data_IF_150943848509
#
_entry.id   IF_150943848509
#
_cell.length_a   1.000
_cell.length_b   1.000
_cell.length_c   1.000
_cell.angle_alpha   90.00
_cell.angle_beta   90.00
_cell.angle_gamma   90.00
#
_symmetry.space_group_name_H-M   'P 1'
#
loop_
_entity.id
_entity.type
_entity.pdbx_description
1 polymer ?
#
# COMPACT_ATOMS: atom_id res chain seq x y z
N UNK A 1 7.61 -24.85 -9.94
CA UNK A 1 6.16 -25.39 -10.64
C UNK A 1 5.76 -24.23 -11.54
N UNK A 2 5.48 -24.29 -12.54
CA UNK A 2 5.21 -23.17 -13.54
C UNK A 2 3.91 -22.43 -12.89
N UNK A 3 3.78 -21.51 -12.63
CA UNK A 3 2.08 -21.55 -12.47
C UNK A 3 1.42 -20.60 -11.47
N UNK A 4 2.27 -20.80 -10.42
CA UNK A 4 2.02 -19.84 -8.85
C UNK A 4 2.30 -18.56 -8.92
N UNK A 5 0.75 -18.16 -8.54
CA UNK A 5 0.47 -16.42 -8.36
C UNK A 5 0.18 -16.62 -7.21
N UNK A 6 0.60 -15.34 -6.73
CA UNK A 6 -0.07 -14.57 -5.11
C UNK A 6 -0.05 -13.42 -5.27
N UNK A 7 -1.59 -13.09 -5.33
CA UNK A 7 -2.35 -12.12 -5.08
C UNK A 7 -2.28 -10.67 -3.63
N UNK A 8 -2.17 -9.77 -3.99
CA UNK A 8 -2.63 -8.87 -2.28
C UNK A 8 -1.27 -8.58 -1.38
N UNK A 9 -0.04 -8.78 -2.45
CA UNK A 9 1.09 -8.53 -1.79
C UNK A 9 2.07 -7.30 -1.20
N UNK A 10 0.95 -6.05 -1.94
CA UNK A 10 1.49 -4.98 -1.66
C UNK A 10 1.76 -4.23 -0.09
N UNK A 11 0.57 -4.49 0.42
CA UNK A 11 1.18 -4.33 2.14
C UNK A 11 1.82 -4.90 2.69
N UNK A 12 2.11 -6.26 2.27
CA UNK A 12 3.70 -6.91 3.25
C UNK A 12 4.38 -6.61 2.88
N UNK A 13 4.62 -6.34 1.14
CA UNK A 13 6.45 -6.39 0.46
C UNK A 13 6.47 -4.31 1.03
N UNK A 14 5.45 -2.92 1.39
CA UNK A 14 5.91 -2.22 1.88
C UNK A 14 6.60 -2.15 3.49
N UNK A 15 5.57 -2.97 3.94
CA UNK A 15 5.76 -3.00 5.40
C UNK A 15 7.45 -3.69 5.43
N UNK A 16 7.63 -5.09 4.54
CA UNK A 16 9.07 -5.42 4.65
C UNK A 16 9.84 -4.18 4.12
N UNK A 17 9.89 -3.41 2.71
CA UNK A 17 10.77 -2.72 2.09
C UNK A 17 10.98 -1.69 3.08
N UNK A 18 9.83 -1.33 4.06
CA UNK A 18 10.43 0.03 4.86
C UNK A 18 11.11 0.12 5.78
N UNK A 19 10.78 -1.15 6.81
CA UNK A 19 11.58 -1.69 7.59
C UNK A 19 13.14 -2.16 7.22
N UNK A 20 13.32 -1.94 5.99
CA UNK A 20 14.55 -2.54 5.66
C UNK A 20 14.86 -4.03 5.94
N UNK A 21 13.68 -5.08 5.12
CA UNK A 21 14.22 -6.59 5.66
C UNK A 21 14.04 -6.79 4.08
N UNK A 22 15.43 -7.09 3.80
CA UNK A 22 15.86 -7.52 2.39
C UNK A 22 15.61 -8.95 2.08
N UNK A 23 15.23 -9.93 3.28
CA UNK A 23 15.54 -11.29 2.82
C UNK A 23 14.37 -12.26 4.33
N UNK A 24 13.05 -12.41 3.46
CA UNK A 24 12.54 -13.16 4.30
C UNK A 24 11.39 -14.72 3.36
N UNK A 25 11.06 -15.44 4.51
CA UNK A 25 10.47 -16.53 3.68
C UNK A 25 8.94 -16.37 4.31
N UNK A 26 8.32 -15.76 3.75
CA UNK A 26 6.93 -16.04 3.36
C UNK A 26 6.15 -17.68 3.07
N UNK A 27 5.83 -17.86 3.95
CA UNK A 27 4.62 -19.10 3.75
C UNK A 27 3.28 -19.06 3.79
N UNK A 28 2.69 -19.00 2.58
CA UNK A 28 0.97 -18.82 2.76
C UNK A 28 0.45 -20.29 2.23
N UNK A 29 -0.77 -20.46 2.40
CA UNK A 29 -1.85 -21.50 2.12
C UNK A 29 -2.92 -21.34 1.26
N UNK A 30 -3.04 -19.97 1.04
CA UNK A 30 -3.99 -19.55 -0.13
C UNK A 30 -3.22 -18.61 -1.47
N UNK A 31 -4.37 -18.63 -2.13
CA UNK A 31 -4.01 -17.60 -3.51
C UNK A 31 -3.41 -16.07 -3.30
N UNK A 32 -3.75 -15.09 -2.27
CA UNK A 32 -3.84 -14.05 -1.77
C UNK A 32 -3.05 -14.18 -0.28
N UNK A 33 -2.31 -13.23 -0.07
CA UNK A 33 -1.61 -12.77 1.35
C UNK A 33 -2.87 -11.64 2.17
N UNK A 34 -3.34 -12.25 3.28
CA UNK A 34 -4.37 -11.67 4.12
C UNK A 34 -4.35 -10.31 4.01
N UNK A 35 -5.47 -9.77 3.56
CA UNK A 35 -5.44 -8.15 3.63
C UNK A 35 -5.66 -7.58 5.32
N UNK A 36 -5.68 -8.22 6.13
CA UNK A 36 -5.85 -8.06 7.88
C UNK A 36 -6.80 -6.98 8.06
N UNK A 37 -6.18 -5.85 8.19
CA UNK A 37 -7.42 -4.38 8.17
C UNK A 37 -7.20 -3.42 7.34
N UNK A 38 -6.64 -4.00 6.31
CA UNK A 38 -6.55 -3.29 4.80
C UNK A 38 -5.15 -2.28 4.99
N UNK A 39 -4.65 -2.36 6.21
CA UNK A 39 -3.32 -1.79 6.29
C UNK A 39 -1.77 -2.44 6.07
N UNK A 40 -0.95 -1.84 6.56
CA UNK A 40 0.54 -2.49 6.91
C UNK A 40 1.08 -2.89 8.47
N UNK A 41 0.41 -2.07 8.67
CA UNK A 41 0.22 -2.33 10.29
C UNK A 41 1.03 -3.18 10.90
N UNK A 42 -0.52 -4.49 10.90
CA UNK A 42 0.03 -6.12 11.20
C UNK A 42 1.02 -6.29 10.56
N UNK A 43 1.42 -6.04 9.61
CA UNK A 43 2.31 -6.86 9.61
C UNK A 43 4.05 -6.31 9.74
N UNK A 44 3.67 -4.99 10.03
CA UNK A 44 4.91 -4.44 10.80
C UNK A 44 5.02 -4.62 12.33
N UNK A 45 3.74 -5.26 13.29
CA UNK A 45 3.96 -5.88 14.27
C UNK A 45 4.12 -7.26 14.38
N UNK A 46 3.81 -7.91 13.45
CA UNK A 46 4.50 -9.23 13.21
C UNK A 46 6.12 -9.11 13.28
N UNK A 47 6.53 -8.21 12.08
CA UNK A 47 7.73 -8.28 12.14
C UNK A 47 8.61 -7.91 13.32
N UNK A 48 7.92 -6.70 14.10
CA UNK A 48 8.60 -6.22 15.40
C UNK A 48 8.61 -7.66 16.12
N UNK A 49 7.29 -8.22 16.27
CA UNK A 49 7.49 -9.35 17.34
C UNK A 49 8.53 -10.31 17.04
N UNK A 50 8.78 -10.84 15.76
CA UNK A 50 9.55 -11.91 15.19
C UNK A 50 11.16 -11.21 15.47
N UNK A 51 11.24 -10.03 15.55
CA UNK A 51 12.66 -9.39 15.16
C UNK A 51 13.22 -9.38 13.71
N UNK A 52 14.67 -8.64 13.65
CA UNK A 52 15.36 -8.47 12.52
C UNK A 52 16.86 -9.09 12.93
N UNK A 53 16.77 -9.93 11.91
CA UNK A 53 18.76 -9.89 12.41
C UNK A 53 19.61 -9.18 10.79
N UNK A 54 20.23 -8.76 11.26
CA UNK A 54 21.52 -8.14 10.52
C UNK A 54 22.33 -8.92 10.09
N UNK A 55 22.39 -9.69 8.62
CA UNK A 55 23.35 -9.58 8.23
C UNK A 55 24.77 -9.40 7.53
N UNK A 56 26.15 -10.06 7.44
CA UNK A 56 27.30 -9.76 7.45
C UNK A 56 26.86 -9.74 5.98
N UNK A 57 26.40 -8.68 5.08
CA UNK A 57 26.06 -9.23 3.35
C UNK A 57 26.21 -7.69 2.58
N UNK A 58 26.68 -7.06 1.82
CA UNK A 58 26.51 -5.79 1.13
C UNK A 58 24.94 -6.10 0.34
N UNK A 59 24.24 -4.89 0.94
CA UNK A 59 23.22 -4.61 -0.26
C UNK A 59 23.56 -4.28 -1.39
N UNK A 60 22.55 -4.38 -2.55
CA UNK A 60 22.54 -4.03 -3.80
C UNK A 60 21.72 -2.98 -3.84
N UNK A 61 21.71 -1.97 -4.55
CA UNK A 61 21.13 -0.75 -5.12
C UNK A 61 20.61 -0.95 -6.38
N UNK A 62 19.23 -0.10 -6.44
CA UNK A 62 19.16 0.58 -8.13
C UNK A 62 19.01 1.69 -7.79
N UNK A 63 20.10 2.43 -8.70
CA UNK A 63 20.43 3.58 -8.37
C UNK A 63 19.70 4.52 -9.72
N UNK A 64 18.87 5.32 -9.42
CA UNK A 64 18.23 6.32 -10.89
C UNK A 64 19.12 7.09 -11.17
N UNK A 65 19.67 7.21 -12.63
CA UNK A 65 20.69 8.23 -12.88
C UNK A 65 20.32 9.42 -13.98
N UNK A 66 18.90 8.73 -14.19
CA UNK A 66 18.04 9.57 -14.93
C UNK A 66 16.82 10.16 -14.83
N UNK A 67 16.13 10.83 -15.37
CA UNK A 67 14.63 10.45 -15.31
C UNK A 67 13.92 9.31 -16.04
N UNK A 68 13.18 8.41 -15.72
CA UNK A 68 12.34 7.24 -16.50
C UNK A 68 11.07 7.61 -15.80
N UNK A 69 10.15 7.64 -17.30
CA UNK A 69 8.71 8.41 -17.18
C UNK A 69 8.04 6.88 -17.99
N UNK A 70 7.16 6.57 -17.50
CA UNK A 70 5.82 5.70 -18.20
C UNK A 70 4.41 6.21 -17.92
N UNK A 71 3.47 6.19 -19.06
CA UNK A 71 2.47 7.22 -19.22
C UNK A 71 1.17 5.80 -19.23
N UNK A 72 -0.12 5.73 -18.81
CA UNK A 72 -0.69 4.88 -19.49
C UNK A 72 -2.15 5.74 -19.01
N UNK A 73 -2.53 5.85 -20.28
CA UNK A 73 -4.13 6.95 -20.32
C UNK A 73 -3.82 8.21 -19.67
N UNK A 74 -4.29 8.67 -18.91
CA UNK A 74 -4.42 9.62 -17.97
C UNK A 74 -3.41 9.37 -16.54
N UNK A 75 -3.21 8.40 -16.65
CA UNK A 75 -1.90 8.23 -15.58
C UNK A 75 -0.72 8.46 -16.03
N UNK A 76 0.31 8.33 -14.26
CA UNK A 76 1.78 8.39 -15.15
C UNK A 76 2.49 8.16 -13.63
N UNK A 77 3.99 7.61 -14.01
CA UNK A 77 5.14 7.34 -12.73
C UNK A 77 6.16 7.54 -13.87
N UNK A 78 7.11 8.06 -12.48
CA UNK A 78 8.35 9.11 -13.05
C UNK A 78 9.48 8.39 -12.10
N UNK A 79 10.28 7.75 -12.14
CA UNK A 79 11.84 8.05 -11.59
C UNK A 79 12.22 9.09 -11.44
N UNK A 80 12.65 9.82 -10.70
CA UNK A 80 13.90 10.60 -10.55
C UNK A 80 15.04 10.90 -9.83
N UNK A 81 16.12 11.46 -10.09
CA UNK A 81 17.54 10.84 -9.15
C UNK A 81 17.42 11.76 -8.07
N UNK A 82 17.00 11.03 -7.44
CA UNK A 82 17.19 11.26 -5.70
C UNK A 82 18.35 11.12 -4.89
N UNK A 83 18.72 11.96 -3.90
CA UNK A 83 19.50 11.11 -2.76
C UNK A 83 18.63 10.63 -1.11
N UNK A 84 18.67 9.25 -1.45
CA UNK A 84 17.57 8.65 -0.86
C UNK A 84 16.33 8.36 -1.28
N UNK A 85 14.92 7.39 -0.65
CA UNK A 85 13.64 7.25 -1.07
C UNK A 85 12.80 7.85 -0.81
N UNK A 86 12.25 8.35 -1.56
CA UNK A 86 11.40 9.91 -1.96
C UNK A 86 10.25 8.82 -2.48
N UNK A 87 8.95 8.72 -1.94
CA UNK A 87 7.88 8.81 -2.80
C UNK A 87 6.56 9.83 -2.76
N UNK A 88 6.43 10.27 -4.03
CA UNK A 88 5.68 11.36 -4.44
C UNK A 88 4.31 11.09 -5.05
N UNK A 89 2.95 11.06 -4.47
CA UNK A 89 1.87 10.67 -4.85
C UNK A 89 0.38 11.54 -5.14
N UNK A 90 0.39 11.62 -6.25
CA UNK A 90 -1.15 13.03 -6.43
C UNK A 90 -2.18 11.86 -7.04
N UNK A 91 -3.52 11.98 -6.59
CA UNK A 91 -4.75 11.08 -6.83
C UNK A 91 -5.47 12.00 -7.23
N UNK A 92 -6.66 11.97 -8.04
CA UNK A 92 -7.50 12.73 -8.63
C UNK A 92 -8.84 11.76 -9.03
N UNK A 93 -9.77 11.62 -8.36
CA UNK A 93 -11.02 11.04 -7.84
C UNK A 93 -12.52 12.08 -8.18
N UNK A 94 -13.18 11.15 -9.20
CA UNK A 94 -14.89 12.47 -9.35
C UNK A 94 -15.11 12.58 -8.21
N UNK A 95 -15.32 11.48 -7.33
CA UNK A 95 -16.07 11.34 -6.42
C UNK A 95 -15.64 12.40 -5.20
N UNK A 96 -16.66 13.54 -4.76
CA UNK A 96 -15.72 14.34 -3.61
C UNK A 96 -15.28 14.40 -2.42
N UNK A 97 -15.36 13.39 -1.60
CA UNK A 97 -14.85 12.67 -0.31
C UNK A 97 -13.91 12.39 -0.50
N UNK A 98 -13.26 11.97 -1.80
CA UNK A 98 -11.77 11.58 -2.03
C UNK A 98 -11.41 12.93 -2.81
N UNK A 99 -11.61 13.21 -3.83
CA UNK A 99 -11.52 14.32 -4.82
C UNK A 99 -9.58 13.82 -4.78
N UNK A 100 -9.03 15.31 -5.29
CA UNK A 100 -7.77 15.41 -5.67
C UNK A 100 -6.39 15.94 -4.38
N UNK A 101 -5.89 14.60 -4.24
CA UNK A 101 -4.88 15.03 -2.98
C UNK A 101 -3.44 14.49 -3.58
N UNK A 102 -2.68 15.08 -2.45
CA UNK A 102 -1.55 14.99 -2.73
C UNK A 102 -0.48 14.37 -1.42
N UNK A 103 0.50 13.69 -1.77
CA UNK A 103 0.90 13.55 -0.45
C UNK A 103 2.72 13.06 -0.54
N UNK A 104 3.42 13.23 -0.16
CA UNK A 104 5.20 12.93 -0.26
C UNK A 104 5.56 12.96 0.60
N UNK A 105 6.63 11.84 1.02
CA UNK A 105 7.28 11.14 1.94
C UNK A 105 8.65 10.59 1.71
N UNK A 106 9.67 11.18 2.35
CA UNK A 106 10.89 10.69 2.47
C UNK A 106 10.84 9.54 3.51
N UNK A 107 11.13 8.12 2.45
CA UNK A 107 10.43 6.60 2.98
C UNK A 107 11.99 6.23 4.12
N UNK A 108 12.14 6.40 5.19
CA UNK A 108 12.54 5.41 6.12
C UNK A 108 11.82 4.37 7.36
N UNK A 109 11.91 4.02 7.97
CA UNK A 109 11.44 3.14 8.98
C UNK A 109 10.12 3.80 9.88
N UNK A 110 10.79 5.07 10.54
CA UNK A 110 9.93 6.12 11.33
C UNK A 110 8.93 6.98 10.46
N UNK A 111 9.24 6.92 9.51
CA UNK A 111 8.53 8.11 8.68
C UNK A 111 6.77 6.97 8.26
N UNK A 112 7.75 5.79 8.02
CA UNK A 112 6.65 4.85 7.27
C UNK A 112 5.70 3.97 8.26
N UNK A 113 6.03 4.03 9.41
CA UNK A 113 5.61 3.38 10.78
C UNK A 113 4.55 4.83 11.02
N UNK A 114 5.07 6.10 11.32
CA UNK A 114 4.01 7.16 11.79
C UNK A 114 2.88 7.46 10.78
N UNK A 115 3.40 7.79 9.13
CA UNK A 115 2.72 8.67 8.88
C UNK A 115 1.82 7.78 7.62
N UNK A 116 2.43 6.26 7.41
CA UNK A 116 1.86 5.42 6.30
C UNK A 116 1.05 3.92 6.40
N UNK A 117 2.11 3.87 7.23
CA UNK A 117 1.61 2.16 7.77
C UNK A 117 0.35 1.87 7.93
N UNK A 118 -0.27 2.88 8.24
CA UNK A 118 -1.91 2.76 9.40
C UNK A 118 -2.85 3.38 8.42
N UNK A 119 -1.98 3.67 6.96
CA UNK A 119 -3.33 4.15 6.17
C UNK A 119 -3.86 2.82 5.25
N UNK A 120 -5.61 2.88 5.53
CA UNK A 120 -6.06 2.04 4.72
C UNK A 120 -6.57 1.62 3.33
N UNK A 121 -6.54 0.57 3.20
CA UNK A 121 -7.40 0.54 1.39
C UNK A 121 -8.52 0.92 1.61
N UNK A 122 -9.38 1.23 0.35
CA UNK A 122 -10.39 1.86 0.22
C UNK A 122 -11.12 1.29 -0.86
N UNK A 123 -12.53 1.56 -1.38
CA UNK A 123 -13.31 1.27 -2.26
C UNK A 123 -14.63 1.74 -2.12
N UNK A 124 -15.01 2.29 -3.31
CA UNK A 124 -16.41 3.26 -3.56
C UNK A 124 -17.53 1.45 -3.32
N UNK A 125 -18.70 1.78 -2.28
CA UNK A 125 -19.35 0.72 -2.11
C UNK A 125 -20.66 0.40 -3.69
N UNK A 126 -20.77 1.34 -4.80
CA UNK A 126 -20.97 0.42 -5.80
C UNK A 126 -20.23 0.05 -6.26
N UNK A 127 -18.85 0.28 -6.65
CA UNK A 127 -18.07 -1.28 -6.83
C UNK A 127 -17.42 -2.65 -6.07
N UNK A 128 -17.93 -2.21 -5.07
CA UNK A 128 -17.89 -2.83 -3.98
C UNK A 128 -19.29 -3.95 -4.14
N UNK A 129 -20.57 -3.71 -4.19
CA UNK A 129 -21.72 -3.95 -4.67
C UNK A 129 -20.87 -5.16 -5.97
N UNK A 130 -20.59 -4.08 -6.88
CA UNK A 130 -20.72 -5.12 -8.55
C UNK A 130 -19.60 -6.50 -8.47
N UNK A 131 -18.64 -5.90 -7.52
CA UNK A 131 -17.46 -7.18 -7.24
C UNK A 131 -18.18 -8.56 -6.58
N UNK A 132 -19.19 -7.62 -5.46
CA UNK A 132 -19.85 -9.49 -4.72
C UNK A 132 -20.70 -10.10 -5.82
N UNK A 133 -21.03 -9.44 -6.26
CA UNK A 133 -22.32 -9.76 -7.60
C UNK A 133 -21.43 -10.98 -8.42
N UNK A 134 -20.14 -10.48 -8.75
CA UNK A 134 -19.29 -11.53 -9.60
C UNK A 134 -18.55 -12.37 -8.92
N UNK A 135 -18.67 -12.29 -7.79
CA UNK A 135 -18.20 -13.46 -6.69
C UNK A 135 -16.99 -13.02 -6.67
N UNK A 136 -16.00 -11.62 -6.27
CA UNK A 136 -15.06 -11.11 -6.26
C UNK A 136 -15.43 -10.23 -4.87
N UNK A 137 -14.33 -9.73 -3.96
CA UNK A 137 -14.33 -8.96 -3.20
C UNK A 137 -14.78 -10.01 -1.86
N UNK A 138 -14.92 -11.44 -1.76
CA UNK A 138 -15.63 -11.66 -0.85
C UNK A 138 -15.50 -11.28 0.52
N UNK A 139 -13.98 -11.45 0.88
CA UNK A 139 -13.44 -10.75 1.95
C UNK A 139 -13.49 -9.42 2.72
N UNK A 140 -14.28 -8.92 1.85
CA UNK A 140 -14.05 -6.99 1.63
C UNK A 140 -15.44 -6.79 2.89
N UNK A 141 -14.65 -5.81 4.18
CA UNK A 141 -15.43 -5.57 5.04
C UNK A 141 -15.27 -4.41 5.92
N UNK A 142 -15.85 -3.55 6.35
CA UNK A 142 -16.10 -2.50 7.25
C UNK A 142 -14.46 -2.56 8.01
N UNK A 143 -14.06 -3.49 7.87
CA UNK A 143 -12.91 -4.01 9.35
C UNK A 143 -11.58 -4.05 8.62
N UNK A 144 -11.98 -3.92 7.24
CA UNK A 144 -10.53 -4.43 6.29
C UNK A 144 -10.63 -3.26 5.49
N UNK A 145 -11.94 -2.46 5.12
CA UNK A 145 -11.09 -1.10 3.74
C UNK A 145 -11.91 -0.12 4.50
N UNK A 146 -11.76 1.18 4.20
CA UNK A 146 -12.52 2.59 4.02
C UNK A 146 -13.75 2.18 2.98
N UNK A 147 -14.55 1.83 3.25
CA UNK A 147 -16.04 1.97 2.20
C UNK A 147 -16.23 3.59 2.29
N UNK A 148 -16.29 3.94 0.83
CA UNK A 148 -16.66 5.19 0.66
C UNK A 148 -18.50 5.17 -0.12
N UNK A 149 -18.97 5.88 0.52
CA UNK A 149 -20.13 5.58 -0.17
C UNK A 149 -20.98 7.64 -0.99
N UNK A 150 -22.02 7.25 -1.30
CA UNK A 150 -22.22 8.52 -1.89
C UNK A 150 -22.26 9.95 -1.36
N UNK A 151 -22.02 10.31 -0.09
CA UNK A 151 -22.10 11.41 0.55
C UNK A 151 -21.31 11.08 1.82
N UNK A 152 -20.41 9.82 2.22
CA UNK A 152 -19.80 9.80 3.34
C UNK A 152 -19.22 8.77 3.46
N UNK A 153 -18.09 8.57 4.05
CA UNK A 153 -17.48 7.58 4.52
C UNK A 153 -18.23 6.53 5.62
N UNK A 154 -19.10 5.31 5.12
CA UNK A 154 -19.45 4.67 5.97
C UNK A 154 -19.01 3.91 7.56
N UNK A 155 -17.85 3.91 7.54
CA UNK A 155 -17.18 3.23 8.83
C UNK A 155 -17.30 4.27 9.54
N UNK A 156 -17.77 3.67 10.82
CA UNK A 156 -18.57 4.37 12.19
C UNK A 156 -17.14 5.00 12.59
N UNK A 157 -16.10 4.73 12.71
CA UNK A 157 -14.70 4.96 13.57
C UNK A 157 -14.46 6.42 12.40
N UNK A 158 -14.72 6.29 11.33
CA UNK A 158 -14.17 7.30 10.05
C UNK A 158 -12.86 7.30 9.06
N UNK A 159 -11.99 8.14 9.14
CA UNK A 159 -10.59 8.34 8.12
C UNK A 159 -9.91 8.07 9.85
N UNK A 160 -8.55 7.42 9.35
CA UNK A 160 -7.53 7.30 10.58
C UNK A 160 -6.87 8.28 10.51
N UNK A 161 -6.62 9.29 9.29
CA UNK A 161 -5.95 10.24 8.64
C UNK A 161 -6.87 11.35 8.01
N UNK A 162 -6.76 12.37 7.84
CA UNK A 162 -7.36 12.96 6.81
C UNK A 162 -7.42 13.36 5.22
N UNK A 163 -6.14 12.79 4.85
CA UNK A 163 -5.91 12.49 3.88
C UNK A 163 -5.24 11.06 3.68
N UNK A 164 -6.34 9.63 4.40
CA UNK A 164 -5.85 8.28 4.07
C UNK A 164 -5.72 7.64 3.20
N UNK A 165 -6.77 8.32 1.70
CA UNK A 165 -6.84 7.97 0.49
C UNK A 165 -5.44 7.89 0.06
N UNK A 166 -4.87 9.02 -0.19
CA UNK A 166 -3.62 9.38 -0.60
C UNK A 166 -2.40 8.79 0.02
N UNK A 167 -2.41 8.61 1.29
CA UNK A 167 -1.48 8.01 1.98
C UNK A 167 -1.22 6.35 1.77
N UNK A 168 -2.58 5.66 1.64
CA UNK A 168 -2.60 4.53 1.11
C UNK A 168 -2.03 3.66 -0.04
N UNK A 169 -2.44 5.19 -0.97
CA UNK A 169 -1.60 4.89 -2.09
C UNK A 169 -0.17 5.22 -2.17
N UNK A 170 0.74 5.71 -1.53
CA UNK A 170 1.85 5.51 -1.25
C UNK A 170 1.91 4.20 -0.68
N UNK A 171 1.48 3.61 0.43
CA UNK A 171 1.40 2.27 0.82
C UNK A 171 1.88 1.59 -0.56
N UNK A 172 0.62 1.13 -1.50
CA UNK A 172 0.70 0.94 -1.62
C UNK A 172 2.17 1.00 -3.22
N UNK A 173 2.55 2.20 -3.34
CA UNK A 173 3.66 2.48 -4.75
C UNK A 173 4.86 2.12 -3.59
N UNK A 174 5.14 1.93 -2.45
CA UNK A 174 6.20 1.40 -1.89
C UNK A 174 6.59 -0.11 -2.24
N UNK A 175 5.13 -1.08 -1.61
CA UNK A 175 4.59 -2.21 -1.45
C UNK A 175 5.20 -3.01 -3.33
N UNK A 176 4.50 -1.84 -3.85
CA UNK A 176 4.62 -2.60 -5.77
C UNK A 176 6.39 -1.99 -6.20
N UNK A 177 6.78 -1.84 -6.19
CA UNK A 177 8.42 -0.92 -6.21
C UNK A 177 9.42 -1.75 -5.51
#
# INVERSE_FOLDING_TARGET
MPGATVATVEHLLAALSALGVDNAAVEIDGPEVPIMDGSAGAFIDAVDEAGVERLDAPLRYIRVDQPVRVEDGESSAEFIPHNGRRVEVEIDFANPLVGKQKYAVDVDSGSFRSDIARARTFGFLSDVEQMWARGLARGASLENAVVIGDDRVINPEGLRFSDEFVRHKVLDAIGDL
#
